data_IF_924543411921
#
_entry.id   IF_924543411921
#
_cell.length_a   1.000
_cell.length_b   1.000
_cell.length_c   1.000
_cell.angle_alpha   90.00
_cell.angle_beta   90.00
_cell.angle_gamma   90.00
#
_symmetry.space_group_name_H-M   'P 1'
#
loop_
_entity.id
_entity.type
_entity.pdbx_description
1 polymer ?
#
# COMPACT_ATOMS: atom_id res chain seq x y z
N UNK A 1 2.26 17.20 -13.81
CA UNK A 1 0.46 18.24 -13.98
C UNK A 1 -0.09 17.95 -12.54
N UNK A 2 0.60 19.43 -11.49
CA UNK A 2 0.13 19.40 -10.05
C UNK A 2 -1.74 19.54 -10.45
N UNK A 3 -2.27 18.71 -9.55
CA UNK A 3 -3.28 18.90 -9.68
C UNK A 3 -4.26 20.85 -9.08
N UNK A 4 -4.00 20.80 -9.94
CA UNK A 4 -4.73 22.56 -9.70
C UNK A 4 -6.12 22.59 -8.97
N UNK A 5 -6.33 22.02 -8.49
CA UNK A 5 -8.10 21.28 -7.61
C UNK A 5 -7.61 20.73 -6.31
N UNK A 6 -6.31 20.71 -6.38
CA UNK A 6 -5.81 19.94 -5.02
C UNK A 6 -6.11 21.37 -3.85
N UNK A 7 -5.41 22.46 -4.01
CA UNK A 7 -5.60 23.74 -2.81
C UNK A 7 -6.96 23.68 -2.73
N UNK A 8 -7.83 23.78 -3.55
CA UNK A 8 -9.21 24.26 -3.36
C UNK A 8 -10.05 22.96 -2.55
N UNK A 9 -9.88 21.37 -3.01
CA UNK A 9 -10.47 20.35 -2.32
C UNK A 9 -9.93 20.65 -1.04
N UNK A 10 -8.54 21.40 -0.16
CA UNK A 10 -8.22 21.54 1.29
C UNK A 10 -8.77 22.29 1.85
N UNK A 11 -9.07 23.85 0.91
CA UNK A 11 -9.78 24.82 1.56
C UNK A 11 -11.25 24.49 1.67
N UNK A 12 -12.19 24.14 1.04
CA UNK A 12 -13.40 23.30 1.16
C UNK A 12 -13.57 22.86 2.03
N UNK A 13 -12.77 21.67 2.36
CA UNK A 13 -12.88 20.41 3.22
C UNK A 13 -11.63 20.11 4.03
N UNK A 14 -11.34 21.32 4.78
CA UNK A 14 -10.54 21.71 5.88
C UNK A 14 -10.91 20.36 7.36
N UNK A 15 -9.29 19.81 7.62
CA UNK A 15 -9.39 18.93 8.91
C UNK A 15 -10.68 19.43 10.06
N UNK A 16 -9.91 20.81 10.01
CA UNK A 16 -10.72 20.80 11.48
C UNK A 16 -10.14 20.48 12.91
N UNK A 17 -11.42 19.69 13.16
CA UNK A 17 -11.32 18.40 14.94
C UNK A 17 -10.31 17.72 14.21
N UNK A 18 -10.70 16.91 13.05
CA UNK A 18 -10.81 16.07 12.98
C UNK A 18 -9.20 15.23 13.99
N UNK A 19 -8.25 15.75 13.94
CA UNK A 19 -7.08 15.12 14.60
C UNK A 19 -7.14 15.65 16.17
N UNK A 20 -8.39 15.92 17.00
CA UNK A 20 -8.55 15.92 17.93
C UNK A 20 -8.15 14.59 19.51
N UNK A 21 -8.91 13.34 18.65
CA UNK A 21 -8.10 12.00 18.71
C UNK A 21 -7.40 11.50 19.54
N UNK A 22 -6.45 11.85 17.53
CA UNK A 22 -4.80 11.54 18.10
C UNK A 22 -4.48 12.38 19.37
N UNK A 23 -4.76 13.76 18.76
CA UNK A 23 -3.83 14.78 20.12
C UNK A 23 -4.60 14.47 21.12
N UNK A 24 -5.54 13.57 21.57
CA UNK A 24 -6.01 13.09 23.05
C UNK A 24 -4.84 12.02 23.43
N UNK A 25 -5.04 10.74 22.26
CA UNK A 25 -3.78 10.18 22.66
C UNK A 25 -2.28 10.36 22.89
N UNK A 26 -2.18 10.81 22.24
CA UNK A 26 -0.53 11.51 22.38
C UNK A 26 -0.31 12.21 23.31
N UNK A 27 -1.08 13.04 24.13
CA UNK A 27 -1.13 13.74 25.36
C UNK A 27 -1.07 12.48 26.28
N UNK A 28 -2.09 11.62 26.37
CA UNK A 28 -2.39 10.97 27.20
C UNK A 28 -1.08 9.80 27.27
N UNK A 29 -0.49 9.10 26.21
CA UNK A 29 0.40 8.47 26.60
C UNK A 29 2.09 9.66 26.97
N UNK A 30 1.72 10.43 26.40
CA UNK A 30 2.87 11.70 27.71
C UNK A 30 2.97 11.76 28.67
N UNK A 31 1.58 11.65 29.22
CA UNK A 31 1.07 11.84 30.48
C UNK A 31 1.85 10.78 31.20
N UNK A 32 1.32 9.53 30.73
CA UNK A 32 1.39 8.12 31.49
C UNK A 32 2.70 7.90 31.50
N UNK A 33 3.96 8.45 30.88
CA UNK A 33 5.17 8.15 30.98
C UNK A 33 5.66 9.32 31.45
N UNK A 34 5.58 10.72 32.19
CA UNK A 34 5.86 11.51 32.63
C UNK A 34 6.36 12.33 31.89
N UNK A 35 6.41 12.05 30.85
CA UNK A 35 7.05 12.72 29.10
C UNK A 35 6.04 14.40 29.21
N UNK A 36 6.25 15.73 28.61
CA UNK A 36 5.90 16.57 28.55
C UNK A 36 5.46 16.43 27.13
N UNK A 37 4.05 17.07 27.08
CA UNK A 37 3.55 16.36 25.37
C UNK A 37 4.02 17.54 24.58
N UNK A 38 4.80 17.52 23.67
CA UNK A 38 5.86 18.33 22.74
C UNK A 38 6.22 17.52 21.42
N UNK A 39 6.36 18.05 20.34
CA UNK A 39 6.67 16.86 19.07
C UNK A 39 8.11 16.57 19.43
N UNK A 40 9.22 17.10 20.13
CA UNK A 40 10.39 16.70 20.38
C UNK A 40 10.21 14.94 21.17
N UNK A 41 9.02 15.13 21.63
CA UNK A 41 8.88 13.51 22.64
C UNK A 41 8.55 12.57 21.94
N UNK A 42 8.30 12.51 20.60
CA UNK A 42 7.79 11.66 19.53
C UNK A 42 8.92 10.18 19.82
N UNK A 43 10.24 10.94 19.97
CA UNK A 43 11.61 10.24 19.52
C UNK A 43 11.57 9.38 20.73
N UNK A 44 11.16 9.41 22.06
CA UNK A 44 11.14 8.95 23.25
C UNK A 44 9.77 7.72 23.70
N UNK A 45 9.04 7.36 22.65
CA UNK A 45 7.94 6.50 22.61
C UNK A 45 8.96 5.40 22.43
N UNK A 46 8.04 4.38 22.79
CA UNK A 46 8.62 2.63 22.33
C UNK A 46 7.56 2.78 20.82
N UNK A 47 8.24 1.59 20.56
CA UNK A 47 7.72 1.16 19.08
C UNK A 47 5.67 1.18 19.06
N UNK A 48 5.44 0.43 19.72
CA UNK A 48 4.28 -0.15 19.68
C UNK A 48 3.11 1.25 20.22
N UNK A 49 3.73 2.14 20.52
CA UNK A 49 3.42 3.43 21.11
C UNK A 49 2.95 4.13 20.16
N UNK A 50 4.36 4.13 18.88
CA UNK A 50 4.21 4.86 17.71
C UNK A 50 3.60 4.82 17.16
N UNK A 51 3.06 3.09 16.86
CA UNK A 51 2.36 2.19 15.99
C UNK A 51 1.25 2.53 16.28
N UNK A 52 0.62 2.63 17.44
CA UNK A 52 -0.82 3.37 17.71
C UNK A 52 -1.12 4.54 17.76
N UNK A 53 -0.30 5.06 17.86
CA UNK A 53 -0.29 6.75 17.42
C UNK A 53 -0.56 6.64 15.67
N UNK A 54 0.44 5.83 14.90
CA UNK A 54 0.36 6.29 13.70
C UNK A 54 -1.01 5.91 13.12
N UNK A 55 -1.45 4.70 13.71
CA UNK A 55 -2.70 4.04 13.46
C UNK A 55 -3.79 5.23 13.41
N UNK A 56 -3.61 5.89 14.85
CA UNK A 56 -5.06 7.17 14.90
C UNK A 56 -4.73 7.98 14.13
N UNK A 57 -3.95 8.57 14.03
CA UNK A 57 -3.76 9.78 13.44
C UNK A 57 -3.90 9.23 11.75
N UNK A 58 -3.49 7.98 11.16
CA UNK A 58 -4.20 7.42 9.86
C UNK A 58 -5.54 7.62 9.80
N UNK A 59 -6.49 6.94 11.03
CA UNK A 59 -7.79 6.76 10.75
C UNK A 59 -8.45 8.41 11.02
N UNK A 60 -7.71 8.97 11.81
CA UNK A 60 -8.34 10.57 11.25
C UNK A 60 -7.99 11.34 10.42
N UNK A 61 -7.11 11.08 9.46
CA UNK A 61 -7.05 11.53 8.18
C UNK A 61 -7.88 11.01 7.09
N UNK A 62 -8.13 10.11 7.48
CA UNK A 62 -8.97 8.53 6.55
C UNK A 62 -10.13 9.24 6.55
N UNK A 63 -10.73 9.60 7.83
CA UNK A 63 -12.07 10.18 8.46
C UNK A 63 -12.40 11.40 7.78
N UNK A 64 -11.73 12.02 7.05
CA UNK A 64 -11.89 13.54 6.38
C UNK A 64 -12.30 13.04 5.46
N UNK A 65 -13.20 14.52 5.07
CA UNK A 65 -13.53 14.67 3.60
C UNK A 65 -12.90 14.65 2.28
N UNK A 66 -11.91 15.42 2.52
CA UNK A 66 -10.60 15.39 1.58
C UNK A 66 -9.89 14.40 1.54
N UNK A 67 -10.03 13.36 2.41
CA UNK A 67 -9.16 11.84 1.96
C UNK A 67 -9.90 11.40 0.57
N UNK A 68 -11.23 11.97 0.37
CA UNK A 68 -12.32 10.58 -0.56
C UNK A 68 -12.20 11.94 -1.73
N UNK A 69 -11.53 12.93 -1.36
CA UNK A 69 -11.67 13.67 -2.83
C UNK A 69 -10.31 14.04 -3.30
N UNK A 70 -9.18 13.92 -2.62
CA UNK A 70 -7.85 14.07 -3.44
C UNK A 70 -7.37 12.72 -3.88
N UNK A 71 -6.84 12.98 -5.28
CA UNK A 71 -6.23 11.79 -5.62
C UNK A 71 -4.65 10.95 -5.31
N UNK A 72 -4.58 9.78 -5.40
CA UNK A 72 -3.65 9.33 -5.00
C UNK A 72 -2.69 9.62 -5.13
N UNK A 73 -1.85 9.52 -3.96
CA UNK A 73 -0.31 9.66 -4.22
C UNK A 73 0.56 8.70 -4.54
N UNK A 74 -0.64 7.48 -5.04
CA UNK A 74 0.24 6.08 -5.41
C UNK A 74 -0.61 5.59 -6.67
N UNK A 75 -0.95 4.50 -6.33
CA UNK A 75 -1.31 3.62 -7.92
C UNK A 75 -3.21 3.46 -7.29
N UNK A 76 -3.74 4.10 -6.47
CA UNK A 76 -4.86 4.35 -5.77
C UNK A 76 -5.74 5.03 -6.65
N UNK A 77 -7.20 5.33 -5.74
CA UNK A 77 -7.83 6.25 -6.57
C UNK A 77 -8.11 7.55 -5.53
N UNK A 78 -7.73 7.43 -4.81
CA UNK A 78 -7.97 8.39 -3.87
C UNK A 78 -6.82 8.65 -2.82
N UNK A 79 -6.73 9.52 -1.58
CA UNK A 79 -5.87 9.22 -0.27
C UNK A 79 -6.35 8.11 0.75
N UNK A 80 -7.66 8.50 0.78
CA UNK A 80 -8.70 7.24 1.70
C UNK A 80 -8.04 5.84 1.33
N UNK A 81 -8.11 5.75 -0.01
CA UNK A 81 -7.20 3.90 -0.28
C UNK A 81 -5.87 3.87 0.03
N UNK A 82 -4.96 5.27 -0.19
CA UNK A 82 -3.69 5.08 -0.16
C UNK A 82 -3.65 4.91 1.88
N UNK A 83 -4.42 5.76 2.47
CA UNK A 83 -4.20 5.81 3.78
C UNK A 83 -4.51 4.38 4.70
N UNK A 84 -5.45 3.53 3.88
CA UNK A 84 -6.01 2.06 4.17
C UNK A 84 -4.65 1.52 4.15
N UNK A 85 -3.77 1.30 3.12
CA UNK A 85 -2.72 0.90 2.73
C UNK A 85 -1.56 1.38 3.18
N UNK A 86 -1.54 2.17 3.95
CA UNK A 86 -0.30 2.95 5.07
C UNK A 86 -0.80 2.50 6.01
N UNK A 87 -1.99 2.09 6.78
CA UNK A 87 -2.42 1.57 8.10
C UNK A 87 -1.72 -0.02 7.82
N UNK A 88 -2.45 -0.48 6.83
CA UNK A 88 -1.67 -1.83 6.92
C UNK A 88 -0.19 -2.42 6.73
N UNK A 89 0.52 -1.24 5.92
CA UNK A 89 2.29 -1.03 6.07
C UNK A 89 2.58 -0.76 7.87
N UNK A 90 1.39 0.40 8.41
CA UNK A 90 1.87 0.67 9.79
C UNK A 90 1.60 -0.72 10.32
N UNK A 91 0.85 -1.12 10.34
CA UNK A 91 0.89 -2.95 11.24
C UNK A 91 1.32 -4.03 11.08
N UNK A 92 2.68 -3.57 9.77
CA UNK A 92 3.66 -4.65 9.87
C UNK A 92 5.06 -4.33 10.35
N UNK A 93 5.74 -5.52 11.30
CA UNK A 93 6.93 -5.27 11.74
C UNK A 93 7.44 -4.49 11.05
N UNK A 94 8.27 -4.57 10.07
CA UNK A 94 8.79 -3.82 9.38
C UNK A 94 8.86 -2.47 8.84
N UNK A 95 7.88 -1.72 9.50
CA UNK A 95 7.69 -0.29 8.86
C UNK A 95 8.42 0.34 10.15
N UNK A 96 8.97 1.66 8.84
CA UNK A 96 9.76 2.44 9.57
C UNK A 96 9.46 3.87 9.71
N UNK A 97 9.28 3.82 11.12
CA UNK A 97 8.84 5.30 11.71
C UNK A 97 9.38 6.49 11.48
N UNK A 98 10.80 6.50 11.07
CA UNK A 98 11.31 7.89 10.56
C UNK A 98 10.67 8.17 9.41
N UNK A 99 9.73 7.71 8.69
CA UNK A 99 9.12 8.38 7.44
C UNK A 99 8.16 8.98 8.05
N UNK A 100 7.14 8.18 8.72
CA UNK A 100 6.09 9.13 9.40
C UNK A 100 6.07 10.14 10.32
N UNK A 101 7.08 10.59 10.94
CA UNK A 101 8.00 11.18 11.76
C UNK A 101 7.33 12.80 10.84
N UNK A 102 7.77 12.90 9.86
CA UNK A 102 7.27 14.71 9.67
C UNK A 102 5.75 15.14 9.60
N UNK A 103 4.94 13.73 9.39
CA UNK A 103 3.35 13.67 9.61
C UNK A 103 2.90 14.00 10.90
N UNK A 104 3.89 13.09 11.87
CA UNK A 104 3.36 13.52 13.32
C UNK A 104 3.92 15.12 13.59
N UNK A 105 4.69 15.42 13.54
CA UNK A 105 5.32 17.20 13.48
C UNK A 105 3.99 18.21 12.95
N UNK A 106 3.94 17.94 11.76
CA UNK A 106 2.36 18.42 11.29
C UNK A 106 1.28 18.52 11.54
N UNK A 107 0.58 17.59 12.29
CA UNK A 107 -0.32 17.38 13.18
C UNK A 107 -0.56 17.47 14.49
N UNK A 108 0.53 17.49 15.05
CA UNK A 108 1.23 18.10 16.39
C UNK A 108 1.24 19.80 16.59
N UNK A 109 1.55 20.21 15.72
CA UNK A 109 1.49 21.64 15.52
C UNK A 109 0.53 22.60 16.29
N UNK A 110 0.79 23.81 16.66
CA UNK A 110 -0.14 24.68 17.25
C UNK A 110 -0.88 25.04 16.47
N UNK A 111 -0.48 25.33 15.16
CA UNK A 111 -1.50 26.36 14.18
C UNK A 111 -1.00 24.64 12.92
N UNK A 112 -2.32 24.65 12.63
CA UNK A 112 -2.88 23.25 11.54
C UNK A 112 -2.28 23.95 10.48
N UNK A 113 -1.76 23.46 9.81
CA UNK A 113 -1.32 23.83 8.07
C UNK A 113 -1.95 22.59 7.45
N UNK A 114 -3.75 22.68 7.25
CA UNK A 114 -3.94 21.42 6.35
C UNK A 114 -3.06 21.11 5.58
N UNK A 115 -2.78 21.77 4.32
CA UNK A 115 -2.10 22.02 2.95
C UNK A 115 -0.83 20.95 3.38
N UNK A 116 0.29 21.31 4.37
CA UNK A 116 1.52 20.73 4.67
C UNK A 116 1.23 19.72 5.48
N UNK A 117 -0.24 19.33 5.86
CA UNK A 117 -0.52 17.48 6.77
C UNK A 117 -0.46 16.87 5.56
N UNK A 118 -1.74 17.27 4.22
CA UNK A 118 -1.98 16.47 3.14
C UNK A 118 -0.56 16.32 2.36
N UNK A 119 0.36 17.39 2.22
CA UNK A 119 1.61 17.43 1.35
C UNK A 119 2.75 15.79 2.49
N UNK A 120 2.37 15.94 3.70
CA UNK A 120 3.37 14.96 3.98
C UNK A 120 2.78 13.77 3.88
N UNK A 121 1.17 13.76 3.77
CA UNK A 121 0.78 12.07 3.20
C UNK A 121 1.32 11.76 2.27
N UNK A 122 0.96 12.52 1.28
CA UNK A 122 1.39 12.34 -0.36
C UNK A 122 3.16 12.07 -0.24
N UNK A 123 3.59 12.13 0.68
CA UNK A 123 5.27 12.35 0.85
C UNK A 123 5.39 10.68 1.54
N UNK A 124 4.77 10.76 2.41
CA UNK A 124 4.79 9.30 3.29
C UNK A 124 4.56 7.96 2.19
N UNK A 125 3.08 8.49 1.28
CA UNK A 125 3.08 7.82 0.10
C UNK A 125 4.03 7.38 -1.14
N UNK A 126 4.55 8.07 -1.07
CA UNK A 126 5.75 8.21 -2.39
C UNK A 126 6.78 7.56 -1.77
N UNK A 127 7.18 7.51 -0.50
CA UNK A 127 8.10 6.51 -0.19
C UNK A 127 7.81 5.12 0.12
N UNK A 128 6.87 4.74 0.34
CA UNK A 128 6.29 3.75 0.58
C UNK A 128 6.05 2.79 -0.39
N UNK A 129 5.90 3.63 -1.81
CA UNK A 129 5.55 2.72 -3.01
C UNK A 129 7.00 2.61 -3.84
N UNK A 130 7.70 1.90 -3.79
CA UNK A 130 8.95 1.42 -5.20
C UNK A 130 8.82 2.57 -6.35
N UNK A 131 9.88 2.76 -6.92
CA UNK A 131 9.48 3.70 -8.16
C UNK A 131 9.08 2.50 -9.11
N UNK A 132 7.58 2.54 -10.35
CA UNK A 132 8.31 1.91 -10.84
C UNK A 132 9.24 1.43 -12.08
N UNK A 133 9.76 0.13 -11.65
CA UNK A 133 10.53 -0.73 -11.99
C UNK A 133 10.33 -0.16 -13.79
N UNK A 134 11.04 0.41 -14.49
CA UNK A 134 10.40 0.23 -16.09
C UNK A 134 10.85 -1.37 -16.36
N UNK A 135 9.87 -1.93 -16.90
CA UNK A 135 10.13 -3.07 -17.53
C UNK A 135 10.79 -2.69 -18.68
N UNK A 136 12.19 -2.66 -18.84
CA UNK A 136 12.86 -2.67 -19.83
C UNK A 136 12.43 -3.95 -20.96
N UNK A 137 11.64 -3.53 -21.94
CA UNK A 137 11.06 -3.99 -22.89
C UNK A 137 12.38 -5.26 -23.65
N UNK A 138 12.48 -6.28 -22.88
CA UNK A 138 13.99 -7.10 -23.56
C UNK A 138 12.84 -7.61 -24.93
N UNK A 139 12.68 -6.89 -25.57
CA UNK A 139 13.20 -7.10 -27.04
C UNK A 139 14.53 -7.92 -28.12
N UNK A 140 14.80 -8.69 -26.99
CA UNK A 140 16.00 -9.83 -27.64
C UNK A 140 14.99 -10.95 -28.15
N UNK A 141 14.81 -10.20 -29.56
CA UNK A 141 14.65 -11.12 -30.32
C UNK A 141 15.90 -12.03 -30.61
N UNK A 142 14.91 -12.94 -30.73
CA UNK A 142 16.12 -13.85 -30.87
C UNK A 142 16.45 -14.16 -32.50
N UNK A 143 17.55 -14.09 -32.90
CA UNK A 143 17.86 -14.33 -34.03
C UNK A 143 17.31 -15.49 -34.72
N UNK A 144 16.75 -16.13 -35.42
CA UNK A 144 16.39 -16.75 -36.51
C UNK A 144 17.53 -17.55 -37.26
N UNK A 145 18.20 -17.64 -37.14
CA UNK A 145 19.30 -18.82 -37.96
C UNK A 145 19.56 -20.16 -38.11
N UNK A 146 18.15 -20.68 -38.19
CA UNK A 146 18.61 -22.14 -38.88
C UNK A 146 17.60 -22.69 -39.35
N UNK A 147 17.73 -22.37 -41.15
CA UNK A 147 16.82 -22.99 -42.12
C UNK A 147 17.00 -24.39 -41.96
N UNK A 148 16.36 -25.25 -42.14
CA UNK A 148 15.90 -25.82 -43.42
C UNK A 148 14.63 -26.69 -43.69
N UNK A 149 14.21 -26.99 -45.06
CA UNK A 149 13.62 -28.10 -45.58
C UNK A 149 11.98 -28.13 -45.05
N UNK A 150 10.94 -27.62 -45.43
CA UNK A 150 10.09 -28.08 -45.99
C UNK A 150 9.23 -29.15 -46.29
N UNK A 151 8.23 -29.27 -45.66
CA UNK A 151 7.00 -30.33 -45.79
C UNK A 151 5.88 -29.35 -46.10
N UNK A 152 4.86 -28.56 -46.97
CA UNK A 152 3.46 -29.25 -47.57
C UNK A 152 2.72 -29.42 -46.31
N UNK A 153 2.03 -28.14 -46.67
CA UNK A 153 0.11 -28.29 -46.64
C UNK A 153 -0.19 -29.74 -46.20
N UNK A 154 -0.88 -29.70 -44.80
CA UNK A 154 -1.99 -30.17 -44.81
C UNK A 154 -3.08 -30.09 -43.36
N UNK A 155 -4.11 -29.75 -43.57
CA UNK A 155 -5.20 -29.39 -42.29
C UNK A 155 -5.04 -30.67 -41.52
N UNK A 156 -5.64 -30.37 -40.31
CA UNK A 156 -5.49 -31.49 -39.36
C UNK A 156 -4.38 -31.88 -38.42
N UNK A 157 -3.88 -32.09 -36.96
CA UNK A 157 -4.02 -32.14 -36.14
C UNK A 157 -4.13 -31.59 -34.70
N UNK A 158 -5.34 -32.05 -34.25
CA UNK A 158 -5.74 -31.52 -32.85
C UNK A 158 -5.42 -33.08 -32.33
N UNK A 159 -4.20 -32.70 -31.40
CA UNK A 159 -4.03 -33.56 -30.14
C UNK A 159 -2.47 -33.56 -30.03
N UNK A 160 -1.82 -32.61 -28.94
CA UNK A 160 -0.88 -32.68 -28.43
C UNK A 160 -0.67 -30.93 -27.17
N UNK A 161 -2.21 -30.90 -27.01
CA UNK A 161 -1.56 -29.96 -25.48
C UNK A 161 -2.02 -30.50 -23.61
N UNK A 162 -1.13 -31.76 -23.73
CA UNK A 162 -1.54 -32.63 -22.44
C UNK A 162 0.07 -32.99 -22.40
N UNK A 163 0.69 -32.05 -23.10
CA UNK A 163 2.27 -32.21 -22.02
C UNK A 163 2.93 -31.30 -21.57
N UNK A 164 2.52 -29.62 -21.42
CA UNK A 164 2.92 -28.73 -20.74
C UNK A 164 2.59 -28.28 -19.11
N UNK A 165 1.11 -28.86 -18.97
CA UNK A 165 0.33 -28.38 -17.87
C UNK A 165 0.67 -30.20 -16.96
N UNK A 166 2.23 -30.08 -17.06
CA UNK A 166 2.10 -30.97 -16.01
C UNK A 166 3.99 -31.36 -15.71
N UNK A 167 4.39 -29.65 -15.19
CA UNK A 167 5.91 -29.52 -14.70
C UNK A 167 6.04 -28.41 -13.77
N UNK A 168 4.72 -28.30 -13.10
CA UNK A 168 4.25 -27.38 -11.69
C UNK A 168 3.79 -28.01 -10.53
N UNK A 169 3.15 -29.13 -10.87
CA UNK A 169 2.47 -30.21 -9.86
C UNK A 169 3.37 -31.62 -10.03
N UNK A 170 4.38 -31.29 -8.88
CA UNK A 170 5.06 -32.61 -9.25
C UNK A 170 5.31 -32.50 -7.42
N UNK A 171 4.31 -33.67 -6.91
CA UNK A 171 4.14 -34.08 -5.98
C UNK A 171 2.79 -34.25 -5.01
N UNK A 172 1.74 -35.74 -4.88
CA UNK A 172 2.42 -36.84 -4.20
C UNK A 172 1.38 -37.30 -4.69
N UNK A 173 1.24 -39.03 -5.54
CA UNK A 173 0.61 -39.68 -5.94
C UNK A 173 0.70 -40.96 -4.64
N UNK A 174 0.03 -41.06 -3.56
CA UNK A 174 -0.32 -42.36 -2.98
C UNK A 174 -2.09 -42.26 -2.38
N UNK A 175 -2.70 -43.27 -2.87
CA UNK A 175 -3.25 -44.02 -2.00
C UNK A 175 -5.37 -44.02 -2.10
N UNK A 176 -5.49 -44.97 -3.58
CA UNK A 176 -6.22 -45.92 -3.28
C UNK A 176 -7.54 -45.68 -3.18
N UNK A 177 -8.42 -45.67 -4.77
CA UNK A 177 -9.55 -46.64 -4.68
C UNK A 177 -10.17 -47.49 -3.67
N UNK A 178 -11.48 -47.57 -3.27
CA UNK A 178 -12.56 -48.47 -4.22
C UNK A 178 -13.69 -47.62 -3.68
N UNK A 179 -14.49 -47.72 -5.38
CA UNK A 179 -15.15 -48.35 -5.87
C UNK A 179 -16.81 -48.20 -5.40
N UNK A 180 -17.30 -47.22 -6.51
CA UNK A 180 -18.65 -47.27 -6.15
C UNK A 180 -19.73 -48.66 -7.21
N UNK A 181 -20.05 -49.12 -6.34
CA UNK A 181 -21.78 -49.39 -6.96
C UNK A 181 -22.92 -50.35 -6.03
N UNK A 182 -24.08 -49.85 -5.79
CA UNK A 182 -24.87 -49.13 -6.74
C UNK A 182 -26.16 -50.01 -6.65
N UNK A 183 -27.30 -49.73 -5.99
CA UNK A 183 -28.75 -49.94 -5.53
C UNK A 183 -29.09 -50.94 -5.47
N UNK A 184 -29.99 -51.35 -4.18
CA UNK A 184 -31.24 -51.85 -4.54
C UNK A 184 -31.72 -50.70 -3.69
#
# INVERSE_FOLDING_TARGET
MVDQHRPKIIEENPIKNGLDGFRASFKAICTSQGISPCPDSLGKLKGDELQNLALDLLLALQGCQASRLLRSGGRGKNLFGDLSTLSSAVNSDDFDFDRIKPLFNASLAEILDDALIWDHVYNTIAEATPPPRSIASSLQQTPWLRNTSGFANSSEHRKYVDLVLREELGTIVSGNLPEVRGRQ
#
